data_IF_248791947171
#
_entry.id   IF_248791947171
#
_cell.length_a   1.000
_cell.length_b   1.000
_cell.length_c   1.000
_cell.angle_alpha   90.00
_cell.angle_beta   90.00
_cell.angle_gamma   90.00
#
_symmetry.space_group_name_H-M   'P 1'
#
loop_
_entity.id
_entity.type
_entity.pdbx_description
1 polymer ?
#
# COMPACT_ATOMS: atom_id res chain seq x y z
N UNK A 1 10.08 -1.39 -16.04
CA UNK A 1 8.23 -0.76 -16.36
C UNK A 1 8.57 -0.07 -17.78
N UNK A 2 9.70 -0.16 -18.07
CA UNK A 2 9.24 0.49 -19.66
C UNK A 2 8.95 -0.68 -21.09
N UNK A 3 8.99 -1.56 -20.48
CA UNK A 3 8.73 -2.91 -21.03
C UNK A 3 6.94 -3.61 -21.55
N UNK A 4 6.11 -2.82 -20.35
CA UNK A 4 4.58 -3.30 -20.53
C UNK A 4 3.61 -2.58 -21.18
N UNK A 5 4.35 -1.34 -21.68
CA UNK A 5 2.84 -0.52 -22.23
C UNK A 5 1.59 -0.10 -21.61
N UNK A 6 1.93 0.03 -20.19
CA UNK A 6 0.88 0.35 -18.98
C UNK A 6 1.08 1.99 -19.32
N UNK A 7 -0.49 2.11 -19.61
CA UNK A 7 -0.38 3.83 -19.11
C UNK A 7 -1.64 4.25 -17.65
N UNK A 8 -1.93 2.70 -17.14
CA UNK A 8 -2.57 3.41 -15.64
C UNK A 8 -2.73 1.97 -14.95
N UNK A 9 -2.20 1.80 -13.76
CA UNK A 9 -2.20 0.64 -12.57
C UNK A 9 -3.49 0.81 -11.49
N UNK A 10 -3.99 0.07 -10.95
CA UNK A 10 -4.61 -0.22 -9.92
C UNK A 10 -3.60 -0.75 -9.36
N UNK A 11 -3.30 0.29 -7.90
CA UNK A 11 -1.91 -0.42 -7.01
C UNK A 11 -2.33 -0.80 -5.97
N UNK A 12 -2.29 -2.12 -5.56
CA UNK A 12 -2.74 -3.01 -4.17
C UNK A 12 -1.27 -2.32 -3.58
N UNK A 13 -1.46 -1.57 -2.70
CA UNK A 13 0.01 -1.21 -1.71
C UNK A 13 -1.13 -0.63 -0.28
N UNK A 14 0.12 -0.82 1.05
CA UNK A 14 -0.43 -0.12 2.51
C UNK A 14 0.46 0.95 2.48
N UNK A 15 1.64 1.29 1.44
CA UNK A 15 2.88 2.04 1.54
C UNK A 15 2.89 3.38 0.45
N UNK A 16 2.75 4.72 0.78
CA UNK A 16 1.92 5.83 -0.16
C UNK A 16 3.54 5.79 -1.44
N UNK A 17 4.85 5.49 -0.61
CA UNK A 17 6.21 5.82 -1.09
C UNK A 17 6.38 4.80 -2.66
N UNK A 18 5.36 3.99 -2.66
CA UNK A 18 5.11 3.24 -3.61
C UNK A 18 4.28 4.04 -4.35
N UNK A 19 3.54 4.70 -4.33
CA UNK A 19 2.34 5.35 -4.85
C UNK A 19 3.65 6.75 -5.85
N UNK A 20 3.92 7.52 -4.92
CA UNK A 20 4.86 8.62 -5.21
C UNK A 20 6.13 7.98 -6.42
N UNK A 21 6.41 6.94 -6.10
CA UNK A 21 7.45 6.34 -6.71
C UNK A 21 7.21 6.20 -8.36
N UNK A 22 5.94 5.06 -8.18
CA UNK A 22 5.38 4.68 -9.99
C UNK A 22 4.95 5.93 -10.35
N UNK A 23 4.51 7.38 -9.91
CA UNK A 23 4.25 8.35 -10.73
C UNK A 23 5.50 8.67 -10.73
N UNK A 24 6.66 9.10 -10.35
CA UNK A 24 7.69 9.35 -10.75
C UNK A 24 8.37 8.60 -11.97
N UNK A 25 7.69 8.06 -12.07
CA UNK A 25 8.90 7.34 -13.18
C UNK A 25 7.65 6.78 -14.59
N UNK A 26 6.45 7.81 -14.48
CA UNK A 26 5.46 7.67 -15.61
C UNK A 26 4.59 7.07 -15.42
N UNK A 27 4.10 6.15 -14.50
CA UNK A 27 3.12 5.31 -14.30
C UNK A 27 2.13 5.86 -13.40
N UNK A 28 0.65 6.35 -14.27
CA UNK A 28 -0.24 6.73 -13.89
C UNK A 28 -1.04 5.67 -13.17
N UNK A 29 -1.16 5.79 -11.56
CA UNK A 29 -1.38 4.86 -10.23
C UNK A 29 -3.33 5.81 -10.77
N UNK A 30 -4.16 4.91 -11.62
CA UNK A 30 -5.54 5.49 -11.02
C UNK A 30 -6.60 5.43 -9.61
N UNK A 31 -6.13 4.26 -9.20
CA UNK A 31 -6.74 3.79 -7.98
C UNK A 31 -5.74 2.86 -7.09
N UNK A 32 -5.89 3.37 -5.89
CA UNK A 32 -5.28 2.54 -4.97
C UNK A 32 -6.20 1.38 -4.14
N UNK A 33 -6.15 -0.02 -4.06
CA UNK A 33 -6.80 -0.83 -3.52
C UNK A 33 -6.08 -1.42 -2.42
N UNK A 34 -6.70 -0.86 -1.50
CA UNK A 34 -5.34 -1.10 0.27
C UNK A 34 -5.93 -2.71 0.33
N UNK A 35 -4.76 -2.97 1.04
CA UNK A 35 -4.44 -4.78 0.94
C UNK A 35 -4.46 -5.22 2.47
N UNK A 36 -6.03 -5.46 2.71
CA UNK A 36 -6.40 -5.99 4.40
C UNK A 36 -6.31 -7.18 4.16
N UNK A 37 -4.98 -7.14 5.52
CA UNK A 37 -4.65 -8.64 5.81
C UNK A 37 -4.99 -8.24 7.33
N UNK A 38 -5.67 -9.63 7.54
CA UNK A 38 -6.25 -9.89 9.33
C UNK A 38 -5.00 -9.76 9.64
N UNK A 39 -4.93 -8.95 11.20
CA UNK A 39 -3.84 -9.32 11.53
C UNK A 39 -3.70 -10.90 12.45
N UNK A 40 -2.69 -11.48 12.94
CA UNK A 40 -2.97 -12.85 13.64
C UNK A 40 -1.51 -12.51 14.25
N UNK A 41 -1.63 -13.42 15.61
CA UNK A 41 -0.57 -13.16 16.47
C UNK A 41 0.52 -13.41 16.43
N UNK A 42 1.11 -14.05 14.91
CA UNK A 42 2.33 -14.07 14.23
C UNK A 42 2.52 -13.40 13.82
N UNK A 43 1.73 -11.99 13.21
CA UNK A 43 2.24 -11.34 11.93
C UNK A 43 1.78 -9.91 12.50
N UNK A 44 0.96 -9.59 13.65
CA UNK A 44 0.58 -8.30 14.36
C UNK A 44 1.93 -7.33 14.38
N UNK A 45 3.00 -7.66 15.09
CA UNK A 45 3.76 -6.75 15.54
C UNK A 45 4.83 -6.31 14.18
N UNK A 46 4.40 -7.44 13.14
CA UNK A 46 5.26 -6.65 11.59
C UNK A 46 4.10 -6.33 11.02
N UNK A 47 2.89 -5.92 11.40
CA UNK A 47 2.10 -5.54 10.99
C UNK A 47 1.94 -3.81 11.33
N UNK A 48 2.52 -4.26 12.91
CA UNK A 48 2.37 -2.45 13.58
C UNK A 48 3.54 -2.27 13.01
N UNK A 49 4.55 -2.47 12.61
CA UNK A 49 6.29 -2.25 12.48
C UNK A 49 6.04 -1.27 11.38
N UNK A 50 5.46 -2.26 10.29
CA UNK A 50 5.15 -1.62 8.91
C UNK A 50 3.76 -0.92 8.80
N UNK A 51 3.23 -0.71 9.42
CA UNK A 51 2.34 0.53 9.48
C UNK A 51 3.12 2.01 9.84
N UNK A 52 3.84 1.88 11.01
CA UNK A 52 4.46 2.77 11.62
C UNK A 52 5.29 3.12 10.67
N UNK A 53 6.40 2.47 9.97
CA UNK A 53 7.50 2.90 8.65
C UNK A 53 6.91 2.95 7.24
N UNK A 54 5.79 2.76 7.21
CA UNK A 54 4.90 3.19 5.94
C UNK A 54 4.08 4.45 6.14
N UNK A 55 4.02 4.45 7.09
CA UNK A 55 2.99 5.70 7.20
C UNK A 55 1.97 5.70 7.23
N UNK A 56 -0.08 5.33 8.34
CA UNK A 56 -0.89 5.50 8.87
C UNK A 56 -1.93 4.85 7.77
N UNK A 57 -1.96 4.43 7.26
CA UNK A 57 -2.57 3.63 6.00
C UNK A 57 -3.29 1.95 6.20
N UNK A 58 -3.02 2.16 7.45
CA UNK A 58 -3.85 1.04 8.35
C UNK A 58 -4.45 1.24 9.28
N UNK A 59 -4.41 2.09 9.73
CA UNK A 59 -5.38 2.85 11.28
C UNK A 59 -6.82 2.19 10.76
N UNK A 60 -7.35 2.43 9.48
CA UNK A 60 -8.71 1.81 9.23
C UNK A 60 -8.76 0.58 9.20
N UNK A 61 -7.67 -0.41 9.35
CA UNK A 61 -8.05 -2.12 10.07
C UNK A 61 -8.03 -2.17 11.39
N UNK A 62 -7.82 -1.16 12.00
CA UNK A 62 -7.78 -1.08 13.70
C UNK A 62 -8.59 -0.26 14.21
N UNK A 63 -9.92 0.15 13.85
CA UNK A 63 -10.66 1.26 14.07
C UNK A 63 -11.75 -0.04 14.56
N UNK A 64 -11.61 -0.63 16.05
CA UNK A 64 -12.56 -1.22 17.03
C UNK A 64 -13.24 -0.27 17.76
N UNK A 65 -14.55 0.40 16.74
CA UNK A 65 -15.00 1.19 17.97
C UNK A 65 -15.74 0.53 19.01
#
# INVERSE_FOLDING_TARGET
>A
MRSLHIKSIRLITNNPEKIQGLERHGVKVVDRVPLVIDPNPHNVDYLRTKATKSGHLLDEMFDEG
#
